data_IF_991372816799
#
_entry.id   IF_991372816799
#
_cell.length_a   1.000
_cell.length_b   1.000
_cell.length_c   1.000
_cell.angle_alpha   90.00
_cell.angle_beta   90.00
_cell.angle_gamma   90.00
#
_symmetry.space_group_name_H-M   'P 1'
#
loop_
_entity.id
_entity.type
_entity.pdbx_description
1 polymer ?
#
# COMPACT_ATOMS: atom_id res chain seq x y z
N UNK A 1 -11.58 53.99 -32.00
CA UNK A 1 -10.78 53.09 -32.15
C UNK A 1 -11.05 51.88 -30.88
N UNK A 2 -12.26 51.12 -31.04
CA UNK A 2 -12.83 50.62 -29.86
C UNK A 2 -13.27 49.29 -30.06
N UNK A 3 -12.70 48.21 -30.37
CA UNK A 3 -13.17 46.65 -30.43
C UNK A 3 -11.81 45.64 -30.86
N UNK A 4 -11.42 45.23 -29.65
CA UNK A 4 -10.62 44.23 -29.11
C UNK A 4 -10.60 43.70 -28.38
N UNK A 5 -11.65 43.30 -27.41
CA UNK A 5 -11.95 43.12 -26.02
C UNK A 5 -12.50 41.39 -25.99
N UNK A 6 -13.34 40.96 -26.38
CA UNK A 6 -14.45 39.80 -26.73
C UNK A 6 -13.73 38.58 -27.02
N UNK A 7 -13.22 38.35 -27.59
CA UNK A 7 -12.25 37.04 -28.44
C UNK A 7 -11.38 36.48 -27.81
N UNK A 8 -11.18 37.19 -26.61
CA UNK A 8 -9.71 36.19 -25.63
C UNK A 8 -10.97 35.60 -24.39
N UNK A 9 -12.42 36.08 -23.95
CA UNK A 9 -13.12 35.68 -23.17
C UNK A 9 -13.31 34.10 -23.43
N UNK A 10 -14.04 33.72 -24.90
CA UNK A 10 -14.53 32.64 -25.16
C UNK A 10 -13.61 31.28 -25.08
N UNK A 11 -12.38 31.85 -26.12
CA UNK A 11 -11.16 30.82 -25.40
C UNK A 11 -10.42 30.10 -24.37
N UNK A 12 -10.74 31.39 -23.48
CA UNK A 12 -10.14 31.32 -22.01
C UNK A 12 -11.48 30.31 -21.87
N UNK A 13 -12.53 30.43 -22.04
CA UNK A 13 -14.06 29.75 -21.65
C UNK A 13 -13.28 28.15 -21.97
N UNK A 14 -13.30 27.76 -23.32
CA UNK A 14 -13.25 26.34 -23.82
C UNK A 14 -12.00 25.41 -23.51
N UNK A 15 -11.18 26.39 -22.91
CA UNK A 15 -10.04 25.53 -22.60
C UNK A 15 -10.14 25.09 -20.94
N UNK A 16 -10.80 25.68 -20.29
CA UNK A 16 -11.16 25.24 -19.11
C UNK A 16 -12.27 24.59 -19.03
N UNK A 17 -12.99 24.20 -19.69
CA UNK A 17 -14.49 23.10 -20.03
C UNK A 17 -13.56 21.74 -20.39
N UNK A 18 -12.39 22.17 -21.58
CA UNK A 18 -11.64 20.76 -21.62
C UNK A 18 -10.99 20.51 -20.59
N UNK A 19 -10.12 21.08 -20.05
CA UNK A 19 -9.87 20.39 -19.10
C UNK A 19 -10.74 19.95 -17.86
N UNK A 20 -11.86 20.44 -17.74
CA UNK A 20 -12.81 19.93 -16.63
C UNK A 20 -13.09 18.23 -17.63
N UNK A 21 -13.41 18.51 -18.77
CA UNK A 21 -14.16 16.89 -19.34
C UNK A 21 -12.83 16.12 -19.19
N UNK A 22 -11.53 16.34 -19.54
CA UNK A 22 -10.76 15.14 -19.57
C UNK A 22 -10.50 14.85 -18.25
N UNK A 23 -10.20 15.64 -17.05
CA UNK A 23 -10.24 15.39 -15.53
C UNK A 23 -11.46 14.62 -15.27
N UNK A 24 -12.25 15.23 -15.86
CA UNK A 24 -13.66 14.25 -14.68
C UNK A 24 -13.37 12.58 -15.38
N UNK A 25 -13.22 12.22 -16.72
CA UNK A 25 -13.20 11.16 -17.10
C UNK A 25 -12.00 10.54 -16.33
N UNK A 26 -10.91 11.23 -16.24
CA UNK A 26 -9.53 10.15 -15.00
C UNK A 26 -9.91 10.00 -14.10
N UNK A 27 -10.58 11.13 -13.13
CA UNK A 27 -11.32 10.83 -11.83
C UNK A 27 -12.76 9.38 -11.98
N UNK A 28 -13.20 9.72 -12.96
CA UNK A 28 -14.37 8.28 -12.64
C UNK A 28 -13.75 7.14 -13.24
N UNK A 29 -12.22 7.25 -13.82
CA UNK A 29 -11.39 5.82 -14.00
C UNK A 29 -10.94 5.24 -12.46
N UNK A 30 -9.85 6.61 -12.24
CA UNK A 30 -9.48 6.35 -10.58
C UNK A 30 -10.64 5.94 -9.64
N UNK A 31 -11.61 6.50 -9.72
CA UNK A 31 -12.79 5.50 -8.65
C UNK A 31 -12.88 4.30 -8.97
N UNK A 32 -12.86 4.11 -9.77
CA UNK A 32 -13.48 2.32 -10.14
C UNK A 32 -11.97 1.81 -10.07
N UNK A 33 -10.76 2.10 -9.97
CA UNK A 33 -9.56 1.38 -9.45
C UNK A 33 -10.02 1.13 -8.09
N UNK A 34 -9.94 2.24 -7.74
CA UNK A 34 -10.04 2.32 -5.95
C UNK A 34 -11.23 1.27 -5.60
N UNK A 35 -12.11 0.77 -5.93
CA UNK A 35 -13.14 -0.15 -6.38
C UNK A 35 -13.23 -1.68 -6.51
N UNK A 36 -11.39 -1.59 -7.36
CA UNK A 36 -11.06 -3.08 -7.61
C UNK A 36 -11.76 -3.52 -9.28
N UNK A 37 -12.50 -2.21 -9.42
CA UNK A 37 -13.19 -2.23 -10.87
C UNK A 37 -12.82 -1.41 -12.06
N UNK A 38 -11.66 -1.57 -12.44
CA UNK A 38 -10.75 -0.77 -13.30
C UNK A 38 -10.77 -1.69 -14.40
N UNK A 39 -11.42 -1.68 -16.08
CA UNK A 39 -11.57 -2.23 -16.77
C UNK A 39 -10.18 -2.79 -17.40
N UNK A 40 -9.58 -4.37 -17.43
CA UNK A 40 -8.19 -4.74 -18.34
C UNK A 40 -7.91 -3.47 -19.43
N UNK A 41 -9.12 -3.57 -20.36
CA UNK A 41 -8.93 -2.84 -21.50
C UNK A 41 -9.18 -1.68 -21.67
N UNK A 42 -9.29 -0.19 -20.27
CA UNK A 42 -9.26 0.96 -20.19
C UNK A 42 -8.63 1.74 -21.26
N UNK A 43 -9.12 2.66 -21.86
CA UNK A 43 -8.52 3.29 -22.74
C UNK A 43 -8.56 4.75 -22.52
N UNK A 44 -7.78 5.24 -22.14
CA UNK A 44 -7.15 6.72 -21.31
C UNK A 44 -6.89 7.96 -22.57
N UNK A 45 -6.10 7.16 -23.74
CA UNK A 45 -5.50 7.72 -24.98
C UNK A 45 -6.04 9.03 -25.23
N UNK A 46 -7.36 9.09 -25.49
CA UNK A 46 -8.36 10.59 -26.02
C UNK A 46 -7.87 11.40 -24.67
N UNK A 47 -8.05 11.25 -23.89
CA UNK A 47 -7.73 12.34 -22.17
C UNK A 47 -6.20 12.39 -22.05
N UNK A 48 -5.32 11.59 -22.61
CA UNK A 48 -4.23 11.64 -22.42
C UNK A 48 -3.60 13.09 -23.48
N UNK A 49 -3.95 12.41 -24.30
CA UNK A 49 -4.06 13.58 -25.86
C UNK A 49 -4.67 15.09 -25.78
N UNK A 50 -5.63 14.79 -25.21
CA UNK A 50 -6.62 16.29 -24.64
C UNK A 50 -5.49 16.97 -23.75
N UNK A 51 -4.98 16.40 -22.81
CA UNK A 51 -4.26 16.76 -21.33
C UNK A 51 -3.18 17.41 -21.94
N UNK A 52 -2.17 16.68 -22.71
CA UNK A 52 -0.79 16.88 -23.60
C UNK A 52 -1.20 18.13 -24.54
N UNK A 53 -2.42 18.03 -25.45
CA UNK A 53 -2.32 19.54 -26.26
C UNK A 53 -2.84 20.50 -25.15
N UNK A 54 -3.53 20.73 -24.27
CA UNK A 54 -3.56 21.83 -23.13
C UNK A 54 -2.39 22.00 -22.36
N UNK A 55 -1.97 21.52 -22.18
CA UNK A 55 -0.14 21.44 -21.85
C UNK A 55 0.68 22.37 -22.50
N UNK A 56 1.12 21.81 -23.74
CA UNK A 56 1.22 22.16 -24.52
C UNK A 56 0.88 23.63 -25.18
N UNK A 57 -0.15 23.56 -25.41
CA UNK A 57 -0.88 25.42 -26.13
C UNK A 57 -0.19 26.33 -24.98
N UNK A 58 0.26 26.13 -24.11
CA UNK A 58 0.85 27.29 -23.26
C UNK A 58 -0.40 28.41 -22.78
N UNK A 59 -1.10 27.76 -23.10
CA UNK A 59 -2.58 29.04 -22.37
C UNK A 59 -3.16 29.43 -21.16
N UNK A 60 -2.63 27.93 -20.56
CA UNK A 60 -3.09 27.84 -18.51
C UNK A 60 -2.21 28.66 -18.18
N UNK A 61 -2.53 29.40 -16.81
CA UNK A 61 -1.93 29.59 -15.70
C UNK A 61 -1.33 28.67 -14.87
N UNK A 62 -0.15 29.02 -14.11
CA UNK A 62 0.36 28.01 -13.52
C UNK A 62 -0.58 26.83 -12.77
N UNK A 63 -1.17 27.32 -12.07
CA UNK A 63 -2.46 26.22 -11.72
C UNK A 63 -3.10 25.36 -12.59
N UNK A 64 -3.81 25.63 -13.51
CA UNK A 64 -4.30 24.87 -14.30
C UNK A 64 -3.23 24.38 -14.94
N UNK A 65 -2.14 24.73 -15.43
CA UNK A 65 -1.20 23.39 -15.99
C UNK A 65 -0.51 23.00 -14.97
N UNK A 66 -0.43 22.48 -13.44
CA UNK A 66 -0.49 21.60 -12.70
C UNK A 66 -1.70 20.84 -12.42
N UNK A 67 -2.92 21.47 -12.71
CA UNK A 67 -3.93 20.66 -12.90
C UNK A 67 -3.98 19.31 -13.71
N UNK A 68 -3.31 20.09 -15.39
CA UNK A 68 -3.38 19.16 -16.75
C UNK A 68 -2.43 18.15 -16.11
N UNK A 69 -1.40 18.57 -15.87
CA UNK A 69 -0.07 17.51 -15.31
C UNK A 69 -0.76 16.69 -14.39
N UNK A 70 -1.39 16.42 -13.20
CA UNK A 70 -2.08 15.75 -12.19
C UNK A 70 -2.62 14.55 -12.87
N UNK A 71 -3.37 15.43 -13.89
CA UNK A 71 -4.59 14.32 -14.58
C UNK A 71 -3.82 13.72 -15.33
N UNK A 72 -2.62 14.11 -15.60
CA UNK A 72 -2.24 13.30 -17.06
C UNK A 72 -1.32 12.03 -16.37
N UNK A 73 -0.91 12.93 -15.69
CA UNK A 73 0.40 11.67 -14.92
C UNK A 73 -0.97 10.50 -13.93
N UNK A 74 -2.04 11.21 -13.71
CA UNK A 74 -3.15 9.93 -13.09
C UNK A 74 -3.87 8.68 -14.04
N UNK A 75 -4.10 9.46 -15.67
CA UNK A 75 -4.20 8.78 -16.56
C UNK A 75 -2.98 8.10 -17.01
N UNK A 76 -1.80 8.09 -17.34
CA UNK A 76 -0.98 7.37 -17.73
C UNK A 76 -0.41 6.36 -16.32
N UNK A 77 -0.83 6.44 -15.12
CA UNK A 77 -0.51 5.87 -14.11
C UNK A 77 -1.55 4.26 -14.34
N UNK A 78 -3.02 5.11 -14.29
CA UNK A 78 -4.25 4.13 -14.42
C UNK A 78 -4.15 2.82 -15.71
N UNK A 79 -3.55 3.49 -16.85
CA UNK A 79 -3.35 2.76 -18.17
C UNK A 79 -2.12 1.68 -17.64
N UNK A 80 -1.38 1.89 -16.80
CA UNK A 80 -0.08 1.03 -16.53
C UNK A 80 -0.68 0.25 -15.19
N UNK A 81 -1.60 0.28 -14.40
CA UNK A 81 -2.54 -0.38 -13.71
C UNK A 81 -3.10 -1.19 -14.28
N UNK A 82 -3.91 -0.48 -15.17
CA UNK A 82 -4.97 -1.81 -16.25
C UNK A 82 -3.98 -3.38 -16.96
N UNK A 83 -2.96 -2.73 -17.49
CA UNK A 83 -1.79 -3.72 -17.71
C UNK A 83 -1.56 -4.43 -16.93
N UNK A 84 -0.77 -3.87 -15.69
CA UNK A 84 -0.41 -5.05 -14.34
C UNK A 84 -1.97 -5.98 -14.00
N UNK A 85 -3.26 -5.26 -13.89
CA UNK A 85 -3.82 -5.93 -13.47
C UNK A 85 -4.40 -7.36 -14.52
N UNK A 86 -4.19 -6.92 -15.85
CA UNK A 86 -4.20 -7.68 -17.26
C UNK A 86 -3.39 -9.01 -16.75
N UNK A 87 -2.25 -8.75 -16.08
CA UNK A 87 -0.64 -9.67 -16.30
C UNK A 87 -0.20 -9.30 -17.57
N UNK A 88 0.09 -7.73 -17.99
CA UNK A 88 0.93 -7.39 -19.26
C UNK A 88 1.90 -6.56 -18.67
N UNK A 89 2.88 -6.53 -19.76
CA UNK A 89 4.11 -5.95 -19.29
C UNK A 89 3.24 -4.49 -18.94
N UNK A 90 4.52 -3.65 -18.06
CA UNK A 90 3.89 -2.20 -18.09
C UNK A 90 4.87 -1.40 -19.42
N UNK A 91 3.73 -0.15 -19.78
CA UNK A 91 4.49 1.00 -20.34
C UNK A 91 5.06 1.96 -19.58
N UNK A 92 6.46 1.33 -19.97
CA UNK A 92 7.70 1.87 -19.32
C UNK A 92 8.04 3.52 -19.46
N UNK A 93 7.44 3.85 -20.65
CA UNK A 93 7.46 5.69 -21.26
C UNK A 93 6.26 6.34 -20.59
N UNK A 94 5.08 5.48 -20.63
CA UNK A 94 4.05 6.47 -19.68
C UNK A 94 4.22 6.35 -18.35
N UNK A 95 4.92 5.21 -17.60
CA UNK A 95 5.23 5.19 -16.26
C UNK A 95 6.09 6.50 -16.19
N UNK A 96 7.05 6.73 -17.29
CA UNK A 96 7.91 7.70 -17.14
C UNK A 96 7.61 9.36 -17.09
N UNK A 97 7.14 9.78 -17.89
CA UNK A 97 6.02 10.58 -18.47
C UNK A 97 5.28 11.03 -17.11
N UNK A 98 4.21 10.13 -15.98
CA UNK A 98 3.67 9.83 -15.36
C UNK A 98 4.38 10.55 -14.15
N UNK A 99 5.76 10.11 -13.88
CA UNK A 99 6.77 10.39 -12.52
C UNK A 99 7.01 11.86 -12.75
N UNK A 100 7.34 12.28 -14.40
CA UNK A 100 7.72 13.35 -14.61
C UNK A 100 6.74 14.55 -14.23
N UNK A 101 5.19 14.19 -14.49
CA UNK A 101 4.29 14.90 -14.39
C UNK A 101 4.33 15.03 -12.99
N UNK A 102 4.00 14.09 -11.57
CA UNK A 102 3.73 14.71 -10.51
C UNK A 102 5.11 15.20 -10.07
N UNK A 103 6.75 14.86 -10.42
CA UNK A 103 7.53 15.52 -10.34
C UNK A 103 7.37 17.18 -10.39
N UNK A 104 6.55 17.79 -11.20
CA UNK A 104 6.11 19.18 -11.56
C UNK A 104 5.25 19.98 -10.89
N UNK A 105 3.98 18.52 -10.06
CA UNK A 105 3.55 19.03 -9.23
C UNK A 105 3.66 19.21 -7.95
N UNK A 106 4.55 18.14 -7.65
CA UNK A 106 5.56 17.77 -6.18
C UNK A 106 6.35 19.42 -6.44
N UNK A 107 6.52 19.78 -7.59
CA UNK A 107 7.48 20.85 -7.13
C UNK A 107 6.79 22.57 -6.93
N UNK A 108 5.56 22.18 -7.48
CA UNK A 108 4.49 23.54 -7.49
C UNK A 108 4.43 23.66 -6.31
N UNK A 109 4.29 22.22 -5.16
CA UNK A 109 4.19 22.37 -3.57
C UNK A 109 2.85 23.01 -2.92
N UNK A 110 1.75 23.28 -3.58
CA UNK A 110 0.61 23.92 -3.09
C UNK A 110 -0.33 23.18 -3.81
N UNK A 111 -1.58 22.51 -2.88
CA UNK A 111 -2.52 22.10 -3.36
C UNK A 111 -3.59 23.19 -4.48
N UNK A 112 -4.35 22.15 -5.00
CA UNK A 112 -5.52 22.97 -5.68
C UNK A 112 -7.40 22.19 -5.61
N UNK A 113 -7.35 22.71 -4.01
CA UNK A 113 -8.51 22.18 -3.62
C UNK A 113 -9.84 21.70 -4.52
N UNK A 114 -10.16 22.76 -4.95
CA UNK A 114 -11.28 22.80 -6.10
C UNK A 114 -10.95 21.81 -7.21
N UNK A 115 -10.11 21.15 -7.90
CA UNK A 115 -9.66 19.99 -8.82
C UNK A 115 -9.50 18.94 -7.72
N UNK A 116 -9.21 18.72 -6.66
CA UNK A 116 -9.39 17.46 -6.02
C UNK A 116 -7.69 17.10 -6.17
N UNK A 117 -6.52 18.19 -6.70
CA UNK A 117 -5.17 18.18 -6.29
C UNK A 117 -4.41 18.39 -5.09
N UNK A 118 -4.18 17.09 -4.91
CA UNK A 118 -3.00 16.90 -3.59
C UNK A 118 -1.92 16.47 -3.86
N UNK A 119 -0.66 17.43 -3.42
CA UNK A 119 0.83 17.45 -3.55
C UNK A 119 1.20 16.19 -2.59
N UNK A 120 0.49 15.97 -1.64
CA UNK A 120 1.24 14.56 -0.80
C UNK A 120 0.33 12.92 -1.82
N UNK A 121 -0.67 13.38 -2.34
CA UNK A 121 -1.31 12.19 -3.53
C UNK A 121 -0.64 12.30 -4.32
N UNK A 122 0.18 13.28 -5.22
CA UNK A 122 1.37 13.34 -6.28
C UNK A 122 2.43 12.13 -5.47
N UNK A 123 2.81 12.81 -4.69
CA UNK A 123 4.08 11.80 -4.17
C UNK A 123 3.81 10.39 -3.96
N UNK A 124 2.79 10.10 -3.47
CA UNK A 124 2.63 8.52 -3.07
C UNK A 124 2.14 8.30 -4.17
N UNK A 125 1.11 8.29 -5.29
CA UNK A 125 1.82 8.11 -6.83
C UNK A 125 3.00 7.71 -7.41
N UNK A 126 3.90 8.78 -7.14
CA UNK A 126 5.26 9.15 -7.88
C UNK A 126 5.85 7.55 -7.25
N UNK A 127 5.67 7.64 -6.08
CA UNK A 127 6.41 6.20 -5.40
C UNK A 127 5.98 4.91 -5.77
N UNK A 128 4.50 4.60 -5.93
CA UNK A 128 3.66 3.80 -6.66
C UNK A 128 4.74 3.70 -7.66
N UNK A 129 4.17 3.96 -9.02
CA UNK A 129 5.57 4.50 -10.20
C UNK A 129 6.50 3.77 -10.28
N UNK A 130 7.55 4.29 -8.96
CA UNK A 130 8.74 4.77 -9.24
C UNK A 130 9.28 2.61 -8.93
N UNK A 131 8.47 2.12 -7.65
CA UNK A 131 8.20 1.05 -7.66
C UNK A 131 7.58 -0.06 -8.42
N UNK A 132 6.81 -0.10 -8.95
CA UNK A 132 6.08 -1.15 -9.05
C UNK A 132 6.32 -0.84 -11.22
N UNK A 133 6.80 0.08 -11.59
CA UNK A 133 6.31 -0.07 -13.15
C UNK A 133 7.76 0.58 -13.70
N UNK A 134 8.56 1.26 -12.68
CA UNK A 134 10.28 1.35 -12.88
C UNK A 134 11.04 0.89 -12.29
N UNK A 135 10.63 -0.53 -11.21
CA UNK A 135 11.46 -1.38 -10.83
C UNK A 135 12.48 -0.66 -9.54
N UNK A 136 11.84 1.17 -9.10
CA UNK A 136 13.34 1.90 -8.86
C UNK A 136 13.13 1.71 -6.80
N UNK A 137 12.99 0.88 -6.32
CA UNK A 137 12.95 1.28 -4.85
C UNK A 137 12.92 2.16 -4.14
N UNK A 138 14.84 2.60 -4.14
CA UNK A 138 15.22 3.97 -2.95
C UNK A 138 14.24 5.19 -3.54
N UNK A 139 14.34 5.16 -5.24
CA UNK A 139 13.43 6.39 -5.46
C UNK A 139 11.99 6.23 -4.82
N UNK A 140 11.12 5.03 -5.15
CA UNK A 140 9.91 5.33 -4.29
C UNK A 140 9.88 5.47 -2.87
N UNK A 141 10.70 5.22 -2.16
CA UNK A 141 11.24 5.74 -0.31
C UNK A 141 10.79 7.04 -0.59
N UNK A 142 12.01 7.38 -1.27
CA UNK A 142 12.13 9.19 -1.56
C UNK A 142 11.36 9.66 -1.26
N UNK A 143 10.08 9.45 -2.21
CA UNK A 143 8.75 9.92 -2.13
C UNK A 143 7.71 9.56 -1.04
N UNK A 144 7.95 8.46 -0.88
CA UNK A 144 6.86 7.89 0.34
C UNK A 144 7.23 8.67 1.65
N UNK A 145 8.89 9.17 2.11
CA UNK A 145 9.14 10.06 2.70
C UNK A 145 8.83 11.16 2.85
N UNK A 146 8.70 11.92 1.90
CA UNK A 146 8.39 13.50 1.34
C UNK A 146 6.78 13.55 1.99
N UNK A 147 5.97 12.54 1.15
CA UNK A 147 4.63 12.58 1.59
C UNK A 147 4.20 12.38 3.01
N UNK A 148 4.99 11.02 3.74
CA UNK A 148 5.33 10.82 5.14
C UNK A 148 4.88 11.96 6.01
N UNK A 149 6.16 13.47 5.56
CA UNK A 149 6.58 14.38 6.37
C UNK A 149 5.38 15.35 6.31
N UNK A 150 4.17 14.99 5.25
CA UNK A 150 3.14 15.77 4.74
C UNK A 150 1.87 15.71 5.26
N UNK A 151 2.27 13.80 6.20
CA UNK A 151 0.96 13.60 6.92
C UNK A 151 -0.01 12.30 6.15
N UNK A 152 0.85 12.32 5.11
CA UNK A 152 -0.67 11.69 4.07
C UNK A 152 -0.49 10.12 4.90
N UNK A 153 -1.74 9.12 4.89
CA UNK A 153 -1.82 7.82 5.57
C UNK A 153 -0.90 6.78 4.46
N UNK A 154 -1.08 6.85 3.78
CA UNK A 154 -0.85 5.60 2.91
C UNK A 154 1.26 5.71 2.89
N UNK A 155 1.53 6.62 2.63
CA UNK A 155 3.05 7.44 2.88
C UNK A 155 3.40 7.12 3.96
N UNK A 156 3.18 7.38 5.31
CA UNK A 156 3.23 6.84 6.50
C UNK A 156 3.42 5.12 6.61
N UNK A 157 2.15 4.74 6.40
CA UNK A 157 2.37 3.15 6.74
C UNK A 157 3.92 2.75 5.63
N UNK A 158 4.25 3.05 4.51
CA UNK A 158 5.21 2.92 3.60
C UNK A 158 6.22 2.94 3.93
N UNK A 159 6.34 4.50 4.79
CA UNK A 159 7.86 4.84 5.73
C UNK A 159 8.12 3.90 6.86
N UNK A 160 6.40 3.96 7.13
CA UNK A 160 7.14 2.91 8.53
C UNK A 160 7.80 1.62 8.32
N UNK A 161 7.26 0.70 6.93
CA UNK A 161 7.50 -0.41 7.17
C UNK A 161 8.93 -0.65 6.94
N UNK A 162 9.30 0.64 5.98
CA UNK A 162 10.76 0.74 5.86
C UNK A 162 11.86 1.08 6.90
N UNK A 163 11.22 1.61 7.94
CA UNK A 163 12.23 2.16 8.90
C UNK A 163 12.18 0.79 10.10
N UNK A 164 11.21 -0.16 9.62
CA UNK A 164 11.65 -1.84 10.17
C UNK A 164 12.64 -2.12 9.32
N UNK A 165 11.95 -2.28 8.35
CA UNK A 165 13.06 -3.53 7.02
C UNK A 165 14.45 -3.08 6.75
N UNK A 166 14.54 -1.64 6.66
CA UNK A 166 15.53 -0.95 5.70
C UNK A 166 15.12 -1.06 3.94
N UNK A 167 14.80 -1.82 3.46
CA UNK A 167 14.07 -1.78 2.43
C UNK A 167 14.65 -0.28 1.79
N UNK A 168 14.99 -0.17 0.27
CA UNK A 168 15.08 1.12 -0.15
C UNK A 168 16.55 2.30 0.29
N UNK A 169 17.16 1.42 1.30
CA UNK A 169 18.03 1.78 1.99
C UNK A 169 17.52 2.83 2.93
N UNK A 170 16.60 2.43 3.49
CA UNK A 170 15.98 3.27 4.61
C UNK A 170 16.72 3.28 5.97
N UNK A 171 17.24 3.87 6.96
CA UNK A 171 17.45 3.53 8.19
C UNK A 171 16.29 2.85 8.82
N UNK A 172 16.94 1.49 9.20
CA UNK A 172 15.92 0.61 10.17
C UNK A 172 16.06 1.54 11.80
N UNK A 173 15.00 1.99 11.87
CA UNK A 173 14.31 2.90 13.11
C UNK A 173 12.68 2.19 13.40
N UNK A 174 13.04 1.22 14.67
CA UNK A 174 11.60 0.84 14.99
C UNK A 174 10.83 1.71 15.59
N UNK A 175 10.62 2.89 16.31
CA UNK A 175 10.79 3.89 17.20
C UNK A 175 10.12 4.63 16.37
N UNK A 176 10.60 5.31 15.22
CA UNK A 176 10.05 6.11 13.81
C UNK A 176 8.99 5.49 13.53
N UNK A 177 9.06 3.87 13.27
CA UNK A 177 7.91 3.40 12.40
C UNK A 177 6.65 3.46 13.55
N UNK A 178 6.93 2.61 14.89
CA UNK A 178 5.98 3.27 15.98
C UNK A 178 4.72 4.64 15.92
N UNK A 179 5.83 5.40 15.66
CA UNK A 179 5.10 6.74 15.77
C UNK A 179 4.24 6.93 14.17
N UNK A 180 4.98 6.84 13.12
CA UNK A 180 4.41 7.05 12.05
C UNK A 180 2.98 6.07 12.11
N UNK A 181 3.00 4.65 12.20
CA UNK A 181 1.95 3.89 12.49
C UNK A 181 0.75 4.67 13.50
N UNK A 182 1.47 5.27 14.68
CA UNK A 182 0.49 5.44 15.38
C UNK A 182 -0.54 6.98 15.21
N UNK A 183 0.47 7.66 14.37
CA UNK A 183 -0.13 9.17 13.75
C UNK A 183 -1.34 8.55 12.17
N UNK A 184 -1.41 7.64 11.68
CA UNK A 184 -1.97 7.00 10.91
C UNK A 184 -3.53 6.20 11.75
N UNK A 185 -3.44 5.56 12.88
CA UNK A 185 -4.09 5.18 13.60
C UNK A 185 -4.89 5.93 14.16
N UNK A 186 -4.56 7.50 14.80
CA UNK A 186 -5.34 8.24 14.92
C UNK A 186 -5.83 9.19 13.83
N UNK A 187 -6.24 8.93 12.73
CA UNK A 187 -6.75 9.44 11.73
C UNK A 187 -8.12 8.22 11.47
N UNK A 188 -8.20 7.60 12.51
CA UNK A 188 -9.08 6.64 12.62
C UNK A 188 -9.77 5.97 11.08
N UNK A 189 -11.09 5.74 11.05
CA UNK A 189 -11.95 5.01 9.58
C UNK A 189 -11.13 5.95 8.34
N UNK A 190 -11.13 7.28 8.79
CA UNK A 190 -11.33 8.30 7.45
C UNK A 190 -10.26 7.60 6.26
N UNK A 191 -9.23 6.39 6.39
CA UNK A 191 -8.65 5.72 5.52
C UNK A 191 -8.70 4.86 5.41
N UNK A 192 -10.34 3.95 4.73
CA UNK A 192 -10.79 2.90 5.34
C UNK A 192 -10.53 2.11 6.18
N UNK A 193 -9.51 0.90 5.85
CA UNK A 193 -8.94 -0.04 6.92
C UNK A 193 -6.99 0.75 7.10
N UNK A 194 -7.40 2.14 7.13
CA UNK A 194 -5.20 2.09 7.21
C UNK A 194 -5.29 2.37 8.89
N UNK A 195 -6.62 3.05 9.71
CA UNK A 195 -6.33 3.01 11.22
C UNK A 195 -5.69 1.29 11.43
N UNK A 196 -6.65 0.52 11.22
CA UNK A 196 -6.47 -0.85 11.86
C UNK A 196 -5.27 -1.65 11.52
N UNK A 197 -5.06 -1.04 9.94
CA UNK A 197 -3.61 -1.72 9.65
C UNK A 197 -2.31 -1.03 10.57
N UNK A 198 -2.20 0.19 10.53
CA UNK A 198 -1.23 0.74 11.25
C UNK A 198 -1.36 0.19 12.71
N UNK A 199 -2.42 -0.22 13.73
CA UNK A 199 -2.66 -0.72 14.96
C UNK A 199 -2.16 -2.05 14.90
N UNK A 200 -2.22 -3.17 14.01
CA UNK A 200 -1.54 -4.56 13.98
C UNK A 200 -0.34 -4.30 13.86
N UNK A 201 0.60 -3.48 13.05
CA UNK A 201 1.57 -2.93 12.12
C UNK A 201 2.64 -3.07 13.57
N UNK A 202 1.71 -1.71 14.44
CA UNK A 202 2.42 -1.44 15.71
C UNK A 202 3.11 -2.60 16.88
N UNK A 203 1.44 -3.49 16.75
CA UNK A 203 1.69 -4.58 17.69
C UNK A 203 2.58 -5.71 17.07
N UNK A 204 2.96 -5.68 15.90
CA UNK A 204 3.98 -6.68 15.45
C UNK A 204 5.33 -6.33 15.75
N UNK A 205 5.66 -4.94 15.17
CA UNK A 205 6.88 -4.55 15.71
C UNK A 205 7.11 -4.38 17.04
N UNK A 206 6.26 -4.33 17.91
CA UNK A 206 6.13 -4.70 19.77
C UNK A 206 6.70 -5.64 19.69
N UNK A 207 5.77 -6.62 19.37
CA UNK A 207 6.35 -7.99 19.54
C UNK A 207 7.39 -8.97 18.79
N UNK A 208 8.06 -7.86 17.61
CA UNK A 208 8.66 -8.79 16.56
C UNK A 208 10.66 -8.01 17.10
N UNK A 209 10.63 -6.84 17.47
CA UNK A 209 11.29 -6.08 17.57
C UNK A 209 11.83 -5.62 18.95
N UNK A 210 13.26 -5.75 19.50
CA UNK A 210 13.51 -5.09 20.62
C UNK A 210 13.17 -3.71 21.36
N UNK A 211 11.91 -3.37 20.85
CA UNK A 211 11.56 -2.05 21.42
C UNK A 211 11.82 -1.88 22.93
N UNK A 212 12.09 -0.47 23.59
CA UNK A 212 11.44 -0.69 25.02
C UNK A 212 10.46 -1.33 25.31
N UNK A 213 9.21 -1.06 24.44
CA UNK A 213 7.58 -1.59 24.98
C UNK A 213 7.45 -2.85 25.78
N UNK A 214 6.85 -2.86 26.79
CA UNK A 214 6.54 -3.85 27.28
C UNK A 214 5.38 -5.07 26.25
N UNK A 215 5.93 -6.04 26.45
CA UNK A 215 5.42 -7.13 25.57
C UNK A 215 4.08 -7.21 25.62
N UNK A 216 2.82 -6.97 26.48
CA UNK A 216 1.46 -7.01 26.11
C UNK A 216 0.37 -5.72 25.64
N UNK A 217 1.72 -4.78 25.56
CA UNK A 217 1.17 -3.66 24.56
C UNK A 217 1.44 -3.87 23.35
N UNK A 218 1.90 -5.25 22.48
CA UNK A 218 1.19 -5.85 21.80
C UNK A 218 0.08 -5.79 21.25
N UNK A 219 -0.52 -6.44 22.62
CA UNK A 219 -1.97 -7.44 22.60
C UNK A 219 -2.88 -6.48 22.36
N UNK A 220 -2.57 -5.86 23.20
CA UNK A 220 -3.33 -3.98 23.25
C UNK A 220 -3.44 -3.35 21.98
N UNK A 221 -2.31 -2.89 21.17
CA UNK A 221 -2.84 -2.41 19.92
C UNK A 221 -3.21 -3.70 18.86
N UNK A 222 -3.57 -5.14 18.92
CA UNK A 222 -4.31 -5.56 18.47
C UNK A 222 -5.45 -5.59 18.77
N UNK A 223 -5.87 -5.52 20.10
CA UNK A 223 -7.55 -4.83 20.54
C UNK A 223 -8.00 -3.48 20.06
N UNK A 224 -6.97 -2.56 20.13
CA UNK A 224 -7.85 -1.33 19.09
C UNK A 224 -7.58 -1.42 17.85
N UNK A 225 -7.02 -2.64 16.92
CA UNK A 225 -7.09 -2.72 15.71
C UNK A 225 -8.33 -3.06 15.81
N UNK A 226 -8.83 -4.26 16.17
CA UNK A 226 -9.85 -5.13 16.21
C UNK A 226 -11.42 -4.16 16.26
N UNK A 227 -11.36 -3.07 17.06
CA UNK A 227 -12.48 -2.30 17.38
C UNK A 227 -12.81 -1.48 15.98
N UNK A 228 -11.55 -1.11 15.08
CA UNK A 228 -11.37 -0.43 13.82
C UNK A 228 -12.04 -1.70 12.57
N UNK A 229 -11.84 -2.54 12.84
CA UNK A 229 -12.45 -3.53 11.61
C UNK A 229 -14.17 -3.62 11.87
N UNK A 230 -14.60 -4.21 13.26
CA UNK A 230 -16.04 -4.23 13.11
C UNK A 230 -16.84 -3.38 12.50
N UNK A 231 -16.13 -2.01 12.19
CA UNK A 231 -17.27 -1.65 11.52
C UNK A 231 -17.28 -0.60 10.32
N UNK A 232 -15.98 -1.95 9.33
CA UNK A 232 -15.28 -1.21 8.34
C UNK A 232 -15.33 -2.40 7.29
N UNK A 233 -15.40 -4.04 7.61
CA UNK A 233 -15.43 -4.78 6.90
C UNK A 233 -14.15 -5.18 5.83
N UNK A 234 -12.89 -4.92 6.80
CA UNK A 234 -11.70 -5.20 6.44
C UNK A 234 -11.12 -6.80 7.11
N UNK A 235 -10.40 -7.17 6.58
CA UNK A 235 -9.47 -8.70 6.80
C UNK A 235 -9.85 -9.28 7.56
N UNK A 236 -10.39 -9.24 8.74
CA UNK A 236 -10.32 -9.34 9.96
C UNK A 236 -9.87 -10.95 10.69
N UNK A 237 -9.87 -12.04 9.58
CA UNK A 237 -9.27 -13.64 10.04
C UNK A 237 -7.48 -13.30 10.53
N UNK A 238 -7.02 -12.44 9.60
CA UNK A 238 -5.52 -12.09 9.95
C UNK A 238 -5.06 -11.59 10.99
N UNK A 239 -5.78 -10.75 11.36
CA UNK A 239 -5.67 -10.17 13.21
C UNK A 239 -5.90 -11.04 13.87
N UNK A 240 -7.00 -12.25 14.04
CA UNK A 240 -7.10 -13.25 15.12
C UNK A 240 -6.32 -14.02 14.84
N UNK A 241 -5.62 -14.66 14.03
CA UNK A 241 -4.36 -15.37 13.45
C UNK A 241 -3.43 -14.73 14.36
N UNK A 242 -2.82 -13.95 13.85
CA UNK A 242 -1.65 -13.15 14.22
C UNK A 242 -1.96 -13.04 16.13
N UNK A 243 -3.02 -12.79 16.47
CA UNK A 243 -3.74 -13.24 18.31
C UNK A 243 -3.03 -14.24 18.45
N UNK A 244 -3.56 -15.44 17.76
CA UNK A 244 -3.38 -16.72 18.25
C UNK A 244 -2.08 -16.97 18.42
N UNK A 245 -0.95 -16.27 17.48
CA UNK A 245 0.30 -16.90 17.43
C UNK A 245 1.22 -16.03 18.45
N UNK A 246 0.89 -15.16 18.43
CA UNK A 246 1.35 -13.77 19.67
C UNK A 246 0.88 -14.30 21.06
N UNK A 247 -0.07 -15.18 21.15
CA UNK A 247 -0.76 -15.55 22.52
C UNK A 247 -0.19 -17.16 22.76
N UNK A 248 0.15 -17.78 21.56
CA UNK A 248 0.43 -19.25 21.92
C UNK A 248 2.34 -19.17 22.12
N UNK A 249 2.97 -18.16 21.57
CA UNK A 249 3.92 -17.29 21.84
C UNK A 249 4.89 -17.44 23.33
N UNK A 250 3.26 -16.83 23.69
CA UNK A 250 3.54 -16.59 25.31
C UNK A 250 3.04 -17.48 26.05
N UNK A 251 2.54 -18.60 25.71
CA UNK A 251 2.38 -19.76 26.20
C UNK A 251 0.89 -19.72 27.24
N UNK A 252 0.37 -18.65 26.54
CA UNK A 252 -1.19 -18.39 27.00
C UNK A 252 -1.90 -19.12 27.08
N UNK A 253 -3.14 -20.14 28.04
CA UNK A 253 -3.74 -21.46 27.77
C UNK A 253 -4.94 -20.99 26.78
N UNK A 254 -5.52 -19.25 26.65
CA UNK A 254 -6.81 -19.32 26.09
C UNK A 254 -6.17 -18.71 24.58
N UNK A 255 -5.38 -18.94 24.52
CA UNK A 255 -5.38 -18.54 22.48
C UNK A 255 -6.07 -19.93 21.64
N UNK A 256 -6.65 -20.87 21.88
CA UNK A 256 -7.39 -21.17 21.18
C UNK A 256 -9.21 -20.64 20.68
N UNK A 257 -9.28 -19.46 21.64
CA UNK A 257 -10.57 -18.52 21.37
C UNK A 257 -10.37 -18.06 20.03
N UNK A 258 -9.12 -17.38 19.59
CA UNK A 258 -8.50 -16.07 18.76
C UNK A 258 -8.69 -17.49 17.16
N UNK A 259 -7.92 -18.39 17.28
CA UNK A 259 -8.07 -19.43 15.83
C UNK A 259 -9.66 -19.49 15.73
N UNK A 260 -10.41 -19.97 16.49
CA UNK A 260 -12.03 -20.28 16.45
C UNK A 260 -12.74 -18.81 15.72
N UNK A 261 -12.22 -17.72 16.35
CA UNK A 261 -12.55 -16.02 15.94
C UNK A 261 -12.12 -15.87 14.33
N UNK A 262 -10.80 -16.79 14.30
CA UNK A 262 -10.31 -16.32 12.65
C UNK A 262 -10.79 -17.18 12.04
N UNK A 263 -11.16 -18.64 12.14
CA UNK A 263 -11.94 -19.47 11.10
C UNK A 263 -13.54 -19.08 11.06
N UNK A 264 -14.13 -18.25 11.74
CA UNK A 264 -15.54 -17.75 11.73
C UNK A 264 -14.91 -16.66 10.75
N UNK A 265 -14.13 -16.00 10.45
CA UNK A 265 -13.98 -14.60 10.05
C UNK A 265 -12.78 -14.80 8.64
N UNK A 266 -12.89 -16.00 7.98
CA UNK A 266 -12.17 -16.38 7.47
C UNK A 266 -12.73 -16.35 5.44
N UNK A 267 -12.33 -15.05 5.55
CA UNK A 267 -12.76 -14.77 3.92
C UNK A 267 -12.29 -15.94 2.50
N UNK A 268 -11.00 -15.25 2.91
CA UNK A 268 -9.84 -15.53 1.69
C UNK A 268 -9.89 -17.02 1.78
N UNK A 269 -9.19 -17.67 0.61
CA UNK A 269 -8.55 -19.43 0.53
C UNK A 269 -7.66 -19.27 1.47
N UNK A 270 -6.79 -18.52 1.76
CA UNK A 270 -5.47 -18.41 1.97
C UNK A 270 -5.52 -18.26 3.92
N UNK A 271 -7.03 -17.46 4.01
CA UNK A 271 -6.73 -17.26 5.65
C UNK A 271 -7.50 -18.79 6.37
N UNK A 272 -8.67 -19.68 5.49
CA UNK A 272 -9.13 -20.52 4.78
C UNK A 272 -7.90 -21.40 5.31
N UNK A 273 -6.97 -21.86 4.61
CA UNK A 273 -5.76 -21.87 4.66
C UNK A 273 -5.05 -22.41 5.94
N UNK A 274 -4.32 -21.42 6.24
CA UNK A 274 -4.16 -20.85 7.44
C UNK A 274 -4.39 -21.41 9.17
N UNK A 275 -5.73 -20.97 9.05
CA UNK A 275 -6.79 -21.60 9.97
C UNK A 275 -6.56 -23.40 10.15
N UNK A 276 -7.05 -23.99 9.22
CA UNK A 276 -6.68 -25.33 8.95
C UNK A 276 -5.32 -25.97 9.42
N UNK A 277 -4.48 -25.69 8.89
CA UNK A 277 -2.80 -25.74 9.14
C UNK A 277 -2.77 -25.72 10.67
N UNK A 278 -3.00 -24.29 11.01
CA UNK A 278 -3.08 -24.34 12.67
C UNK A 278 -3.94 -24.56 13.68
N UNK A 279 -5.37 -25.54 13.57
CA UNK A 279 -5.72 -25.76 13.80
C UNK A 279 -5.39 -27.57 13.85
N UNK A 280 -5.65 -27.90 12.59
CA UNK A 280 -5.50 -29.61 12.09
C UNK A 280 -4.26 -30.10 11.66
N UNK A 281 -2.85 -28.89 11.97
CA UNK A 281 -1.65 -29.69 10.79
C UNK A 281 -1.67 -29.85 9.83
N UNK A 282 -3.10 -29.52 8.56
CA UNK A 282 -2.50 -29.92 7.50
C UNK A 282 -1.54 -29.68 6.70
N UNK A 283 -0.79 -29.77 6.70
CA UNK A 283 0.81 -29.44 6.11
C UNK A 283 0.83 -29.38 4.77
N UNK A 284 0.19 -30.57 4.01
CA UNK A 284 0.29 -30.85 2.58
C UNK A 284 -0.45 -29.58 1.48
N UNK A 285 -2.22 -29.44 2.63
CA UNK A 285 -3.30 -28.44 1.45
C UNK A 285 -2.14 -27.60 1.87
N UNK A 286 -1.80 -26.66 2.94
CA UNK A 286 -0.88 -25.38 3.02
C UNK A 286 0.26 -25.39 1.99
N UNK A 287 0.83 -26.23 2.40
CA UNK A 287 1.64 -26.36 1.09
C UNK A 287 1.69 -25.67 -0.30
N UNK A 288 0.55 -26.92 -0.75
CA UNK A 288 -0.29 -26.39 -2.04
C UNK A 288 -1.12 -25.11 -2.27
N UNK A 289 -1.34 -24.44 -0.98
CA UNK A 289 -1.72 -23.41 -1.13
C UNK A 289 -1.00 -22.39 -1.43
N UNK A 290 0.33 -21.99 -0.49
CA UNK A 290 1.39 -21.44 -0.90
C UNK A 290 1.69 -20.99 -2.32
N UNK A 291 2.28 -22.89 -3.00
CA UNK A 291 2.26 -22.96 -4.09
C UNK A 291 1.95 -21.91 -5.47
N UNK A 292 0.30 -22.32 -5.25
CA UNK A 292 -0.90 -21.80 -5.80
C UNK A 292 -1.15 -20.09 -5.37
N UNK A 293 -0.51 -19.79 -4.24
CA UNK A 293 -0.68 -17.86 -4.30
C UNK A 293 0.06 -17.27 -5.55
N UNK A 294 -0.64 -16.38 -6.08
CA UNK A 294 -0.37 -15.90 -7.31
C UNK A 294 0.55 -14.96 -6.77
N UNK A 295 1.17 -14.75 -5.49
CA UNK A 295 2.09 -13.04 -5.40
C UNK A 295 2.90 -13.42 -4.18
N UNK A 296 4.39 -12.98 -5.02
CA UNK A 296 5.53 -13.21 -4.07
C UNK A 296 5.33 -13.19 -2.38
N UNK A 297 4.73 -11.78 -2.05
CA UNK A 297 4.05 -11.12 -1.24
C UNK A 297 3.20 -11.94 -0.09
N UNK A 298 2.61 -12.85 -0.74
CA UNK A 298 1.69 -13.61 -0.17
C UNK A 298 2.34 -15.05 0.07
N UNK A 299 3.14 -15.36 -0.72
CA UNK A 299 3.62 -16.63 -0.40
C UNK A 299 5.09 -16.37 1.04
N UNK A 300 5.04 -15.23 0.64
CA UNK A 300 6.56 -15.09 2.12
C UNK A 300 5.16 -14.51 3.58
N UNK A 301 4.10 -14.09 3.22
CA UNK A 301 3.41 -14.38 4.22
C UNK A 301 2.73 -15.33 4.70
N UNK A 302 3.00 -16.58 4.16
CA UNK A 302 2.34 -18.22 4.33
C UNK A 302 3.28 -18.51 4.82
N UNK A 303 4.37 -18.22 4.34
CA UNK A 303 5.44 -18.74 4.48
C UNK A 303 6.18 -18.48 6.36
N UNK A 304 5.70 -17.34 6.56
CA UNK A 304 6.30 -16.19 7.96
C UNK A 304 5.22 -16.89 9.05
N UNK A 305 3.83 -17.28 8.69
CA UNK A 305 3.11 -18.04 9.58
C UNK A 305 3.90 -19.49 9.91
N UNK A 306 3.88 -20.20 9.02
CA UNK A 306 4.54 -21.65 9.13
C UNK A 306 5.77 -21.38 9.90
N UNK A 307 6.96 -20.66 9.42
CA UNK A 307 8.00 -20.62 10.36
C UNK A 307 7.72 -20.19 12.33
N UNK A 308 6.83 -18.96 12.12
CA UNK A 308 6.37 -18.89 13.63
C UNK A 308 5.43 -19.87 14.24
N UNK A 309 4.62 -20.55 13.64
CA UNK A 309 4.17 -21.38 14.39
C UNK A 309 5.10 -22.99 14.43
N UNK A 310 5.95 -23.30 13.55
CA UNK A 310 7.18 -24.25 14.09
C UNK A 310 8.29 -23.52 15.02
N UNK A 311 8.24 -22.65 15.46
CA UNK A 311 9.47 -21.95 16.24
C UNK A 311 8.42 -22.10 17.64
N UNK A 312 7.21 -21.89 17.42
CA UNK A 312 6.58 -22.20 18.67
C UNK A 312 6.21 -23.78 19.37
N UNK A 313 6.61 -24.33 18.33
CA UNK A 313 6.42 -25.46 18.89
C UNK A 313 7.99 -26.23 18.49
N UNK A 314 8.70 -25.42 18.64
CA UNK A 314 10.00 -25.65 19.14
C UNK A 314 10.47 -26.52 17.98
N UNK A 315 9.67 -26.88 16.76
CA UNK A 315 10.50 -27.50 15.34
C UNK A 315 11.51 -26.95 14.59
N UNK A 316 12.47 -26.76 14.66
CA UNK A 316 13.60 -25.73 14.20
C UNK A 316 13.91 -26.38 13.24
N UNK A 317 13.55 -27.28 11.87
CA UNK A 317 14.20 -28.02 11.16
C UNK A 317 12.71 -27.11 9.81
N UNK A 318 11.31 -27.30 10.39
CA UNK A 318 10.30 -26.69 9.46
C UNK A 318 10.60 -25.02 9.58
N UNK A 319 11.26 -24.75 10.87
CA UNK A 319 11.31 -23.41 10.38
C UNK A 319 12.08 -22.55 9.80
N UNK A 320 13.14 -23.49 9.72
CA UNK A 320 14.69 -23.13 8.56
C UNK A 320 14.47 -23.26 7.44
N UNK A 321 13.59 -24.47 7.27
CA UNK A 321 12.78 -24.74 5.63
C UNK A 321 12.26 -23.50 5.30
N UNK A 322 11.24 -22.95 5.82
CA UNK A 322 10.03 -21.70 5.82
C UNK A 322 10.84 -20.60 5.76
N UNK A 323 12.14 -20.35 6.24
CA UNK A 323 13.08 -19.06 6.38
C UNK A 323 13.92 -19.53 5.26
N UNK A 324 14.38 -20.28 4.90
CA UNK A 324 15.15 -20.30 4.00
C UNK A 324 14.00 -19.98 2.52
N UNK A 325 12.59 -20.66 2.17
CA UNK A 325 11.75 -20.01 1.47
C UNK A 325 11.79 -18.88 1.25
N UNK A 326 11.37 -18.24 2.27
CA UNK A 326 11.06 -16.72 2.01
C UNK A 326 12.44 -16.18 1.46
N UNK A 327 13.82 -16.17 2.11
CA UNK A 327 15.06 -16.04 1.22
C UNK A 327 15.41 -15.93 0.11
N UNK A 328 15.09 -17.14 -0.50
CA UNK A 328 14.71 -17.64 -1.68
C UNK A 328 13.70 -17.00 -2.56
N UNK A 329 12.49 -16.57 -2.49
CA UNK A 329 11.25 -15.36 -2.84
C UNK A 329 12.06 -13.96 -2.88
N UNK A 330 13.16 -13.64 -2.09
CA UNK A 330 13.61 -12.19 -2.24
C UNK A 330 13.33 -11.28 -0.96
N UNK A 331 14.26 -10.65 -0.41
CA UNK A 331 14.15 -9.36 0.57
C UNK A 331 12.92 -8.07 -0.12
N UNK A 332 12.76 -8.05 -1.62
CA UNK A 332 11.45 -6.93 -2.18
C UNK A 332 10.80 -7.57 -2.26
N UNK A 333 10.05 -8.76 -1.25
CA UNK A 333 8.76 -9.34 -1.40
C UNK A 333 8.84 -9.69 -0.02
N UNK A 334 9.31 -10.19 0.70
CA UNK A 334 9.51 -10.59 2.05
C UNK A 334 10.48 -9.78 3.13
N UNK A 335 10.42 -8.43 2.66
CA UNK A 335 11.12 -7.80 3.56
C UNK A 335 10.51 -7.74 5.37
N UNK A 336 9.40 -7.20 5.18
CA UNK A 336 8.81 -7.45 6.25
C UNK A 336 8.79 -8.56 7.41
N UNK A 337 8.68 -9.77 6.69
CA UNK A 337 8.66 -11.16 7.30
C UNK A 337 10.05 -11.14 7.47
N UNK A 338 11.22 -11.44 6.83
CA UNK A 338 12.28 -11.94 7.08
C UNK A 338 12.84 -10.22 8.02
N UNK A 339 12.79 -9.36 8.23
CA UNK A 339 12.78 -8.40 9.29
C UNK A 339 12.52 -8.73 10.29
N UNK A 340 11.20 -9.43 10.89
CA UNK A 340 10.70 -10.12 11.79
C UNK A 340 11.13 -11.48 12.35
N UNK A 341 11.40 -12.01 11.43
CA UNK A 341 12.06 -13.25 11.43
C UNK A 341 13.20 -13.59 12.71
N UNK A 342 14.10 -12.13 12.27
CA UNK A 342 15.32 -12.27 13.38
C UNK A 342 15.03 -12.46 15.10
N UNK A 343 13.86 -12.25 15.63
CA UNK A 343 13.16 -12.50 16.36
C UNK A 343 13.69 -14.15 17.07
N UNK A 344 13.78 -15.01 16.11
CA UNK A 344 13.73 -15.87 16.24
C UNK A 344 15.23 -16.62 16.48
N UNK A 345 16.31 -15.73 15.91
CA UNK A 345 17.71 -15.98 15.97
C UNK A 345 18.28 -16.47 14.09
N UNK A 346 17.10 -15.82 13.56
CA UNK A 346 17.44 -16.29 12.27
C UNK A 346 17.96 -15.04 11.08
#
# INVERSE_FOLDING_TARGET
MLACATATSAARADLADDLKGAAESVKRAKAQWSQGALPADIDLEPEIDALTRIIDGGKLNESGRVVALYYRGDANLLVNAALAGANRPPNVDAAREALGDYDRVIKYGKDIADWGVDVSNAAYYAGWIAQRYLNSIPLAYSYWEKCADMGHSGCLLAAAEARVTGVGGVKVDPEAALAMNTAVFNSGTNYGCGGAYAARNNALIIFFTNTKRPAGEALEWLDRSKRLFDSNGCARARFDIIEYLMRYSAGDPKRGTQLELAAKHAASDDDRAVVRYLAKGDEEAFRARIARNPTKAGKCDLHFIALWNAEVNRNGGVARDHYKAMQDIGPEACGPELAYARKFGR
#
